data_IF_251269779571
#
_entry.id   IF_251269779571
#
_cell.length_a   1.000
_cell.length_b   1.000
_cell.length_c   1.000
_cell.angle_alpha   90.00
_cell.angle_beta   90.00
_cell.angle_gamma   90.00
#
_symmetry.space_group_name_H-M   'P 1'
#
loop_
_entity.id
_entity.type
_entity.pdbx_description
1 polymer ?
#
# COMPACT_ATOMS: atom_id res chain seq x y z
N UNK A 1 1.86 7.92 -9.66
CA UNK A 1 0.95 6.56 -9.08
C UNK A 1 2.66 5.79 -9.11
N UNK A 2 2.51 4.42 -8.52
CA UNK A 2 3.45 3.64 -8.56
C UNK A 2 2.93 2.71 -9.40
N UNK A 3 3.07 2.06 -10.61
CA UNK A 3 2.38 1.00 -11.14
C UNK A 3 2.77 -0.26 -10.04
N UNK A 4 2.42 -0.96 -9.79
CA UNK A 4 2.70 -1.77 -8.79
C UNK A 4 1.74 -2.84 -8.47
N UNK A 5 1.48 -4.10 -8.28
CA UNK A 5 0.47 -4.78 -7.58
C UNK A 5 0.81 -5.15 -6.09
N UNK A 6 -0.60 -5.43 -5.91
CA UNK A 6 -0.55 -6.14 -4.14
C UNK A 6 0.27 -7.38 -4.63
N UNK A 7 0.18 -8.38 -5.44
CA UNK A 7 1.17 -9.65 -5.64
C UNK A 7 2.47 -9.35 -5.43
N UNK A 8 2.79 -8.57 -6.11
CA UNK A 8 4.71 -7.65 -6.36
C UNK A 8 5.24 -7.58 -5.00
N UNK A 9 4.33 -6.46 -4.15
CA UNK A 9 4.99 -6.06 -3.16
C UNK A 9 4.80 -7.34 -2.21
N UNK A 10 3.74 -8.50 -2.14
CA UNK A 10 3.48 -9.31 -1.09
C UNK A 10 4.68 -10.02 -1.61
N UNK A 11 5.28 -10.47 -2.79
CA UNK A 11 6.74 -11.18 -3.38
C UNK A 11 7.57 -10.15 -2.40
N UNK A 12 8.31 -8.91 -2.79
CA UNK A 12 8.80 -8.21 -2.14
C UNK A 12 9.53 -8.32 -0.46
N UNK A 13 8.22 -8.14 -0.67
CA UNK A 13 8.01 -8.28 1.68
C UNK A 13 8.00 -10.12 2.32
N UNK A 14 8.10 -11.03 0.86
CA UNK A 14 8.01 -12.31 1.97
C UNK A 14 6.89 -12.63 2.33
N UNK A 15 5.33 -11.79 2.14
CA UNK A 15 4.24 -11.88 3.08
C UNK A 15 3.09 -12.41 1.39
N UNK A 16 2.47 -12.67 2.29
CA UNK A 16 0.67 -13.38 1.46
C UNK A 16 0.22 -11.96 0.78
N UNK A 17 -0.70 -11.96 -0.41
CA UNK A 17 -1.18 -11.11 -1.06
C UNK A 17 -2.24 -10.25 -0.55
N UNK A 18 -2.46 -11.27 0.01
CA UNK A 18 -3.83 -10.86 1.15
C UNK A 18 -3.68 -9.87 2.62
N UNK A 19 -2.65 -10.32 3.13
CA UNK A 19 -1.76 -9.24 4.13
C UNK A 19 -1.68 -8.20 4.04
N UNK A 20 -0.71 -7.99 2.49
CA UNK A 20 -0.94 -6.60 2.07
C UNK A 20 -1.65 -5.83 1.38
N UNK A 21 -3.01 -6.84 1.01
CA UNK A 21 -4.60 -6.46 0.10
C UNK A 21 -4.95 -5.80 1.72
N UNK A 22 -5.16 -6.19 2.95
CA UNK A 22 -5.77 -5.53 3.99
C UNK A 22 -4.68 -4.50 4.59
N UNK A 23 -3.32 -4.29 4.34
CA UNK A 23 -2.82 -3.49 4.69
C UNK A 23 -2.49 -1.98 4.06
N UNK A 24 -2.95 -2.38 2.82
CA UNK A 24 -3.28 -1.12 1.64
C UNK A 24 -4.43 -0.70 1.76
N UNK A 25 -5.56 -1.55 1.91
CA UNK A 25 -6.79 -1.02 2.32
C UNK A 25 -7.25 -0.31 3.55
N UNK A 26 -6.39 -0.93 4.71
CA UNK A 26 -5.91 0.25 5.99
C UNK A 26 -5.96 1.45 5.00
N UNK A 27 -4.76 1.59 4.66
CA UNK A 27 -4.04 2.81 4.47
C UNK A 27 -4.68 3.99 3.53
N UNK A 28 -5.81 3.36 2.43
CA UNK A 28 -6.67 3.71 1.79
C UNK A 28 -7.94 4.74 2.57
N UNK A 29 -8.57 3.74 3.65
CA UNK A 29 -9.41 4.10 4.34
C UNK A 29 -9.18 5.46 5.53
N UNK A 30 -7.54 5.45 5.68
CA UNK A 30 -6.93 6.73 6.65
C UNK A 30 -6.50 7.77 5.86
N UNK A 31 -7.00 7.83 4.55
CA UNK A 31 -6.71 8.81 3.48
C UNK A 31 -4.96 8.56 3.08
N UNK A 32 -4.36 8.00 3.59
CA UNK A 32 -2.93 7.82 3.26
C UNK A 32 -2.88 7.63 2.08
N UNK A 33 -2.72 6.42 1.37
CA UNK A 33 -2.99 6.17 -0.25
C UNK A 33 -4.31 6.12 -0.97
N UNK A 34 -3.92 6.15 -2.68
CA UNK A 34 -5.47 5.88 -3.20
C UNK A 34 -4.90 4.55 -3.59
N UNK A 35 -5.31 3.56 -3.79
CA UNK A 35 -5.40 2.56 -4.91
C UNK A 35 -6.21 2.51 -5.75
N UNK A 36 -5.84 1.61 -6.96
CA UNK A 36 -5.98 1.76 -8.08
C UNK A 36 -5.84 0.57 -8.61
N UNK A 37 -6.39 -0.09 -10.02
CA UNK A 37 -6.25 -1.39 -11.30
C UNK A 37 -4.70 -1.28 -11.24
N UNK A 38 -3.89 -2.09 -10.67
CA UNK A 38 -2.56 -2.00 -10.90
C UNK A 38 -1.47 -1.20 -10.44
N UNK A 39 -2.34 -0.54 -9.52
CA UNK A 39 -1.80 1.17 -9.10
C UNK A 39 -1.75 1.66 -7.65
N UNK A 40 -0.66 2.21 -7.30
CA UNK A 40 -0.77 2.71 -5.68
C UNK A 40 -0.40 3.86 -5.84
N UNK A 41 -1.13 5.33 -4.95
CA UNK A 41 -0.68 6.52 -5.49
C UNK A 41 -0.83 7.02 -3.86
N UNK A 42 0.28 7.72 -3.48
CA UNK A 42 0.64 7.79 -1.71
C UNK A 42 0.13 9.40 -2.18
N UNK A 43 -0.81 9.80 -1.16
CA UNK A 43 -1.40 10.35 -0.77
C UNK A 43 -1.36 12.03 0.23
N UNK A 44 -1.06 10.95 1.38
CA UNK A 44 -0.01 11.59 2.55
C UNK A 44 1.40 10.58 2.82
N UNK A 45 2.45 11.78 2.31
CA UNK A 45 3.88 11.65 2.63
C UNK A 45 4.10 11.07 4.21
N UNK A 46 3.80 12.52 4.62
CA UNK A 46 4.23 12.75 6.21
C UNK A 46 3.14 11.32 6.94
N UNK A 47 2.07 11.06 7.13
CA UNK A 47 1.02 9.90 7.69
C UNK A 47 2.15 8.71 7.34
N UNK A 48 2.36 8.20 6.27
CA UNK A 48 3.26 6.93 5.47
C UNK A 48 4.30 6.88 6.05
N UNK A 49 5.22 8.16 6.28
CA UNK A 49 6.71 7.71 6.91
C UNK A 49 6.36 8.19 8.62
N UNK A 50 5.27 8.35 8.94
CA UNK A 50 4.68 8.09 10.61
C UNK A 50 4.77 6.60 10.79
N UNK A 51 4.24 5.87 10.48
CA UNK A 51 4.17 4.46 10.75
C UNK A 51 5.27 3.17 10.49
N UNK A 52 6.41 4.01 9.97
CA UNK A 52 8.13 3.42 10.03
C UNK A 52 8.40 3.62 10.99
N UNK A 53 8.10 3.48 12.21
CA UNK A 53 9.08 3.28 13.83
C UNK A 53 10.52 2.74 13.42
#
# INVERSE_FOLDING_TARGET
ALKITHEQIAKYMGSAREVVSRMLKYFEGEGIVALSRGGIQVLDKKKLKGLLN
#
